data_IF_480035939897
#
_entry.id   IF_480035939897
#
_cell.length_a   1.000
_cell.length_b   1.000
_cell.length_c   1.000
_cell.angle_alpha   90.00
_cell.angle_beta   90.00
_cell.angle_gamma   90.00
#
_symmetry.space_group_name_H-M   'P 1'
#
loop_
_entity.id
_entity.type
_entity.pdbx_description
1 polymer ?
#
# COMPACT_ATOMS: atom_id res chain seq x y z
N UNK A 1 14.55 -4.95 -21.83
CA UNK A 1 13.82 -4.71 -20.44
C UNK A 1 14.57 -5.28 -19.29
N UNK A 2 14.82 -4.33 -18.17
CA UNK A 2 15.85 -5.98 -17.06
C UNK A 2 14.46 -5.87 -16.37
N UNK A 3 14.16 -7.28 -16.20
CA UNK A 3 13.58 -8.20 -15.04
C UNK A 3 13.42 -7.49 -14.04
N UNK A 4 14.39 -6.73 -13.34
CA UNK A 4 14.58 -6.04 -11.44
C UNK A 4 13.46 -5.01 -11.70
N UNK A 5 13.38 -4.70 -13.25
CA UNK A 5 13.03 -3.23 -13.53
C UNK A 5 11.47 -3.25 -13.73
N UNK A 6 10.93 -4.50 -14.30
CA UNK A 6 9.55 -4.51 -14.16
C UNK A 6 9.19 -5.28 -13.06
N UNK A 7 9.92 -5.88 -12.02
CA UNK A 7 9.64 -6.37 -10.93
C UNK A 7 9.38 -5.08 -9.78
N UNK A 8 9.99 -4.30 -10.15
CA UNK A 8 10.10 -2.76 -9.24
C UNK A 8 8.72 -2.30 -9.57
N UNK A 9 8.37 -1.97 -10.92
CA UNK A 9 7.13 -1.59 -11.73
C UNK A 9 5.75 -2.23 -11.07
N UNK A 10 5.70 -3.37 -10.99
CA UNK A 10 5.14 -3.95 -10.57
C UNK A 10 4.21 -3.59 -9.12
N UNK A 11 5.53 -3.71 -8.22
CA UNK A 11 5.48 -3.51 -6.67
C UNK A 11 4.73 -2.00 -6.79
N UNK A 12 5.46 -0.94 -7.00
CA UNK A 12 5.01 0.35 -6.81
C UNK A 12 3.53 0.76 -7.50
N UNK A 13 2.82 0.07 -8.59
CA UNK A 13 1.71 0.06 -8.83
C UNK A 13 0.82 0.08 -7.40
N UNK A 14 0.80 -0.92 -6.88
CA UNK A 14 0.35 -1.75 -5.66
C UNK A 14 0.93 -0.81 -4.60
N UNK A 15 1.34 -0.10 -4.30
CA UNK A 15 2.14 0.07 -3.13
C UNK A 15 1.05 1.38 -2.13
N UNK A 16 0.40 2.34 -2.87
CA UNK A 16 -0.52 3.06 -2.64
C UNK A 16 -1.65 2.56 -1.91
N UNK A 17 -1.99 1.36 -2.34
CA UNK A 17 -3.02 0.53 -1.97
C UNK A 17 -2.67 -0.26 -0.97
N UNK A 18 -1.16 -0.47 -0.58
CA UNK A 18 -0.60 -1.24 0.54
C UNK A 18 -0.84 -0.35 1.71
N UNK A 19 -0.55 0.89 1.49
CA UNK A 19 -0.31 1.96 2.93
C UNK A 19 -1.38 2.00 3.34
N UNK A 20 -2.48 2.31 2.30
CA UNK A 20 -3.93 2.48 3.24
C UNK A 20 -4.36 1.61 3.41
N UNK A 21 -3.81 0.60 3.36
CA UNK A 21 -4.80 -1.14 3.91
C UNK A 21 -3.76 -1.17 5.30
N UNK A 22 -2.48 -1.13 5.05
CA UNK A 22 -2.06 -0.88 6.47
C UNK A 22 -2.54 -0.50 7.48
N UNK A 23 -2.78 1.30 7.13
CA UNK A 23 -3.71 2.13 8.08
C UNK A 23 -5.46 1.63 8.50
N UNK A 24 -6.21 0.66 7.95
CA UNK A 24 -7.54 0.56 8.03
C UNK A 24 -7.58 0.34 9.10
N UNK A 25 -7.06 -0.57 9.81
CA UNK A 25 -7.44 -0.74 11.35
C UNK A 25 -7.38 -0.21 12.44
N UNK A 26 -5.61 0.44 12.42
CA UNK A 26 -4.91 1.02 13.40
C UNK A 26 -4.40 2.32 12.72
N UNK A 27 -4.15 3.80 13.09
CA UNK A 27 -3.20 4.45 13.01
C UNK A 27 -1.66 3.77 13.29
N UNK A 28 -0.43 4.43 12.37
CA UNK A 28 0.66 3.95 12.46
C UNK A 28 1.55 4.90 12.24
N UNK A 29 2.80 4.98 12.92
CA UNK A 29 4.17 5.64 12.45
C UNK A 29 4.89 5.26 11.28
N UNK A 30 5.61 5.88 10.32
CA UNK A 30 6.56 5.13 9.30
C UNK A 30 6.88 3.95 9.41
N UNK A 31 7.67 4.03 10.91
CA UNK A 31 8.61 2.94 10.29
C UNK A 31 8.04 1.66 10.87
N UNK A 32 6.16 1.70 11.44
CA UNK A 32 5.89 0.26 11.81
C UNK A 32 5.29 0.06 10.27
N UNK A 33 4.67 1.22 9.25
CA UNK A 33 4.24 0.84 8.00
C UNK A 33 5.55 -0.12 7.32
N UNK A 34 6.40 0.57 7.34
CA UNK A 34 7.47 -0.21 6.86
C UNK A 34 7.91 -1.56 7.12
N UNK A 35 7.80 -1.77 8.26
CA UNK A 35 7.77 -2.93 8.89
C UNK A 35 6.90 -3.95 8.19
N UNK A 36 5.80 -3.40 8.11
CA UNK A 36 4.70 -4.32 8.15
C UNK A 36 5.12 -4.32 6.20
N UNK A 37 5.00 -3.67 5.98
CA UNK A 37 5.21 -3.67 4.30
C UNK A 37 6.58 -4.37 4.08
N UNK A 38 7.43 -4.37 4.64
CA UNK A 38 8.82 -5.64 4.10
C UNK A 38 8.45 -6.72 5.04
N UNK A 39 7.60 -7.00 5.83
CA UNK A 39 7.13 -8.99 6.08
C UNK A 39 6.40 -9.42 4.94
N UNK A 40 5.50 -8.44 4.46
CA UNK A 40 4.88 -8.79 3.07
C UNK A 40 5.83 -8.90 2.34
N UNK A 41 7.20 -8.70 2.25
CA UNK A 41 8.10 -8.83 0.94
C UNK A 41 8.00 -7.19 0.22
N UNK A 42 7.21 -6.63 0.79
CA UNK A 42 6.71 -5.31 0.06
C UNK A 42 8.27 -4.15 0.28
N UNK A 43 9.62 -4.21 0.03
CA UNK A 43 10.76 -3.44 -0.01
C UNK A 43 10.55 -2.25 -0.58
N UNK A 44 10.16 -1.31 0.75
CA UNK A 44 10.06 0.13 0.20
C UNK A 44 11.17 1.14 1.04
N UNK A 45 11.86 2.11 0.68
CA UNK A 45 12.98 2.96 1.66
C UNK A 45 12.54 4.30 1.26
N UNK A 46 12.68 5.09 2.47
CA UNK A 46 12.09 6.31 3.06
C UNK A 46 11.62 7.25 2.11
N UNK A 47 12.53 7.67 1.12
CA UNK A 47 12.60 8.37 0.28
C UNK A 47 11.23 8.04 -1.01
N UNK A 48 10.71 6.83 -1.25
CA UNK A 48 9.61 6.74 -1.24
C UNK A 48 8.63 6.87 -0.92
N UNK A 49 8.08 6.27 0.73
CA UNK A 49 7.33 6.13 1.69
C UNK A 49 6.90 7.75 2.22
N UNK A 50 7.84 8.96 2.43
CA UNK A 50 7.69 10.16 2.71
C UNK A 50 6.85 10.75 1.92
N UNK A 51 7.08 11.20 0.18
CA UNK A 51 5.90 11.95 -0.85
C UNK A 51 5.02 11.03 -0.84
N UNK A 52 4.88 10.32 -0.75
CA UNK A 52 3.90 9.51 -1.03
C UNK A 52 2.44 9.67 -0.01
N UNK A 53 3.37 9.52 1.48
CA UNK A 53 2.26 9.56 2.39
C UNK A 53 1.83 11.16 2.50
N UNK A 54 3.12 11.90 2.08
CA UNK A 54 2.57 13.59 1.69
C UNK A 54 1.26 14.05 0.52
N UNK A 55 1.58 13.02 -0.32
CA UNK A 55 0.44 13.04 -1.30
C UNK A 55 -0.92 12.19 -1.03
N UNK A 56 -1.13 11.38 -0.29
CA UNK A 56 -2.06 10.88 0.26
C UNK A 56 -2.80 11.91 1.26
N UNK A 57 -2.00 12.40 2.06
CA UNK A 57 -2.64 13.56 2.81
C UNK A 57 -3.21 14.83 1.79
N UNK A 58 -2.18 15.24 1.64
CA UNK A 58 -2.46 16.06 0.53
C UNK A 58 -4.37 16.09 -0.30
N UNK A 59 -4.71 14.96 -0.66
CA UNK A 59 -5.47 14.31 -1.73
C UNK A 59 -6.88 13.98 -0.63
N UNK A 60 -6.87 14.54 0.71
CA UNK A 60 -7.38 14.46 1.76
C UNK A 60 -7.71 12.90 2.29
N UNK A 61 -6.94 11.66 1.80
CA UNK A 61 -6.95 10.55 2.14
C UNK A 61 -6.59 10.20 3.54
N UNK A 62 -5.94 11.05 4.21
CA UNK A 62 -4.80 10.69 5.19
C UNK A 62 -4.67 12.31 6.41
N UNK A 63 -4.84 11.80 7.30
CA UNK A 63 -4.58 12.43 8.29
C UNK A 63 -2.85 12.17 9.04
N UNK A 64 -2.58 13.51 10.01
CA UNK A 64 -2.24 12.28 11.10
C UNK A 64 -1.52 13.81 12.10
N UNK A 65 -1.38 12.43 13.29
CA UNK A 65 -0.95 13.44 14.96
C UNK A 65 0.12 13.55 15.19
N UNK A 66 0.62 14.55 15.93
CA UNK A 66 1.85 14.33 16.75
C UNK A 66 1.40 13.27 17.86
N UNK A 67 2.82 12.23 18.38
CA UNK A 67 2.45 11.75 19.72
C UNK A 67 3.51 11.61 20.12
N UNK A 68 3.72 11.85 21.47
CA UNK A 68 5.22 11.99 22.55
C UNK A 68 5.98 10.46 22.38
N UNK A 69 7.04 9.92 21.84
CA UNK A 69 7.78 9.02 22.54
C UNK A 69 8.10 8.76 23.63
N UNK A 70 8.04 7.27 23.90
CA UNK A 70 8.41 7.00 25.07
C UNK A 70 9.79 7.51 25.18
N UNK A 71 10.68 7.23 24.29
CA UNK A 71 12.14 8.08 23.71
C UNK A 71 12.39 8.12 22.69
N UNK A 72 13.20 9.59 22.56
CA UNK A 72 13.34 10.45 21.18
C UNK A 72 12.06 11.31 20.65
N UNK A 73 12.39 11.97 20.13
CA UNK A 73 11.40 13.18 18.88
C UNK A 73 9.61 12.16 19.08
N UNK A 74 8.66 13.71 18.93
CA UNK A 74 7.84 13.12 18.54
C UNK A 74 7.41 12.48 17.14
N UNK A 75 6.61 11.30 17.54
CA UNK A 75 6.31 10.55 15.95
C UNK A 75 4.58 11.13 15.42
N UNK A 76 4.80 11.13 14.00
CA UNK A 76 3.70 11.42 13.23
C UNK A 76 2.96 10.00 13.03
N UNK A 77 1.97 9.89 13.71
CA UNK A 77 0.82 8.82 13.25
C UNK A 77 0.11 9.23 12.21
N UNK A 78 -0.30 8.24 11.58
CA UNK A 78 -0.78 8.76 10.17
C UNK A 78 -2.10 7.85 10.15
N UNK A 79 -3.38 8.62 10.23
CA UNK A 79 -4.99 7.23 9.78
C UNK A 79 -5.23 8.02 8.68
N UNK A 80 -6.00 6.91 8.11
CA UNK A 80 -7.09 7.18 7.28
C UNK A 80 -8.20 8.06 7.71
N UNK A 81 -8.63 8.90 7.00
CA UNK A 81 -10.08 10.01 7.13
C UNK A 81 -11.21 8.73 6.58
N UNK A 82 -12.52 9.86 6.65
CA UNK A 82 -13.61 9.07 6.38
C UNK A 82 -13.28 8.89 4.79
N UNK A 83 -12.98 9.67 4.09
CA UNK A 83 -12.90 10.25 2.62
C UNK A 83 -11.59 8.83 2.32
N UNK A 84 -10.73 8.62 2.76
CA UNK A 84 -9.59 7.55 2.60
C UNK A 84 -10.14 6.17 2.90
N UNK A 85 -11.25 6.18 4.03
CA UNK A 85 -11.91 4.80 3.72
C UNK A 85 -12.86 3.98 2.82
N UNK A 86 -13.41 5.14 2.31
CA UNK A 86 -14.60 5.18 1.28
C UNK A 86 -13.32 4.69 0.04
N UNK A 87 -11.95 6.03 -0.41
CA UNK A 87 -11.27 5.43 -1.50
C UNK A 87 -10.94 3.87 -1.27
N UNK A 88 -10.14 3.28 -0.08
CA UNK A 88 -9.74 2.08 -0.10
C UNK A 88 -10.89 0.90 -0.39
N UNK A 89 -11.79 1.39 -0.12
CA UNK A 89 -13.05 0.27 0.01
C UNK A 89 -13.65 -0.13 -1.72
N UNK A 90 -13.21 1.37 -2.58
CA UNK A 90 -13.24 1.06 -4.03
C UNK A 90 -11.97 0.27 -4.72
N UNK A 91 -10.73 0.90 -4.17
CA UNK A 91 -9.35 0.31 -4.26
C UNK A 91 -9.57 -1.22 -4.03
N UNK A 92 -9.70 -1.74 -3.14
CA UNK A 92 -10.16 -3.12 -2.83
C UNK A 92 -10.89 -4.00 -3.36
N UNK A 93 -12.06 -3.23 -4.03
CA UNK A 93 -12.88 -4.00 -4.93
C UNK A 93 -12.11 -4.12 -6.21
N UNK A 94 -11.38 -2.85 -7.17
CA UNK A 94 -10.51 -2.69 -8.22
C UNK A 94 -9.31 -4.07 -7.95
N UNK A 95 -8.77 -4.24 -7.18
CA UNK A 95 -7.87 -4.94 -6.98
C UNK A 95 -7.90 -6.01 -6.88
N UNK A 96 -9.45 -6.69 -6.41
CA UNK A 96 -9.64 -8.24 -6.75
C UNK A 96 -10.11 -8.44 -7.67
N UNK A 97 -10.83 -7.84 -8.41
CA UNK A 97 -10.81 -7.60 -10.14
C UNK A 97 -9.60 -7.61 -10.78
N UNK A 98 -8.59 -6.91 -10.35
CA UNK A 98 -7.80 -7.09 -11.80
C UNK A 98 -6.42 -8.59 -11.33
N UNK A 99 -6.50 -8.72 -9.82
CA UNK A 99 -5.53 -10.29 -9.35
C UNK A 99 -6.73 -11.10 -9.90
N UNK A 100 -7.94 -11.17 -10.23
CA UNK A 100 -9.04 -12.31 -10.50
C UNK A 100 -8.55 -12.37 -12.15
N UNK A 101 -8.60 -11.33 -12.83
CA UNK A 101 -8.07 -10.86 -14.47
C UNK A 101 -6.87 -11.58 -14.42
N UNK A 102 -5.93 -10.97 -14.21
CA UNK A 102 -4.48 -11.63 -14.14
C UNK A 102 -4.51 -13.00 -13.74
N UNK A 103 -4.99 -14.03 -12.87
CA UNK A 103 -5.27 -15.06 -13.11
C UNK A 103 -5.70 -16.12 -14.00
N UNK A 104 -6.56 -15.26 -14.04
CA UNK A 104 -7.66 -16.14 -15.65
C UNK A 104 -6.98 -15.35 -17.13
N UNK A 105 -5.71 -15.08 -16.85
CA UNK A 105 -4.81 -14.71 -18.15
C UNK A 105 -3.57 -15.64 -18.34
N UNK A 106 -3.64 -15.56 -16.70
CA UNK A 106 -2.09 -16.84 -16.67
C UNK A 106 -1.71 -18.26 -16.00
N UNK A 107 -3.04 -18.43 -15.16
CA UNK A 107 -3.93 -19.92 -15.63
C UNK A 107 -3.86 -20.13 -16.83
N UNK A 108 -3.29 -21.79 -16.95
CA UNK A 108 -2.84 -22.14 -17.87
C UNK A 108 -4.27 -22.91 -18.40
N UNK A 109 -5.31 -22.69 -19.26
CA UNK A 109 -6.27 -23.66 -19.56
C UNK A 109 -5.97 -25.01 -19.52
N UNK A 110 -7.32 -25.72 -18.65
CA UNK A 110 -6.49 -27.20 -19.07
C UNK A 110 -6.92 -27.47 -21.24
N UNK A 111 -6.11 -28.29 -21.21
CA UNK A 111 -5.95 -28.36 -22.61
C UNK A 111 -7.06 -29.67 -22.70
N UNK A 112 -8.84 -29.32 -22.69
CA UNK A 112 -9.15 -30.70 -22.96
C UNK A 112 -9.14 -31.23 -24.39
N UNK A 113 -7.75 -32.12 -24.36
CA UNK A 113 -7.71 -33.51 -25.06
C UNK A 113 -9.36 -33.35 -25.49
N UNK A 114 -9.85 -33.11 -26.37
CA UNK A 114 -10.98 -34.26 -27.33
C UNK A 114 -10.30 -34.25 -28.57
#
# INVERSE_FOLDING_TARGET
>A
MKIENTKAQMRKGVLEYCILSVLKDKDAYVAEILETLKDAKLLVVEGTIYPLLTRLKNAGLLNYRWEESSSGPPRKYYGLTDTGKQFLNELTTTWNELQNAVNIVTSQKPTNNE
#
